data_IF_976355659585
#
_entry.id   IF_976355659585
#
_cell.length_a   1.000
_cell.length_b   1.000
_cell.length_c   1.000
_cell.angle_alpha   90.00
_cell.angle_beta   90.00
_cell.angle_gamma   90.00
#
_symmetry.space_group_name_H-M   'P 1'
#
loop_
_entity.id
_entity.type
_entity.pdbx_description
1 polymer ?
#
# COMPACT_ATOMS: atom_id res chain seq x y z
N UNK A 1 -16.49 -37.42 -48.49
CA UNK A 1 -16.98 -35.74 -47.78
C UNK A 1 -17.66 -35.73 -46.67
N UNK A 2 -17.09 -36.56 -45.57
CA UNK A 2 -17.78 -36.58 -44.38
C UNK A 2 -16.70 -36.45 -43.61
N UNK A 3 -15.33 -37.03 -44.05
CA UNK A 3 -14.04 -36.55 -43.82
C UNK A 3 -13.92 -35.71 -43.64
N UNK A 4 -13.65 -34.51 -44.67
CA UNK A 4 -13.65 -32.98 -44.72
C UNK A 4 -13.80 -32.48 -44.09
N UNK A 5 -15.37 -32.98 -44.20
CA UNK A 5 -16.15 -31.37 -43.01
C UNK A 5 -16.10 -32.24 -41.70
N UNK A 6 -15.67 -33.20 -41.00
CA UNK A 6 -15.02 -33.37 -39.87
C UNK A 6 -13.85 -32.40 -39.55
N UNK A 7 -13.07 -32.30 -40.14
CA UNK A 7 -11.51 -31.67 -40.21
C UNK A 7 -12.01 -30.09 -40.04
N UNK A 8 -12.91 -29.72 -41.32
CA UNK A 8 -12.95 -28.45 -40.71
C UNK A 8 -13.75 -28.11 -39.89
N UNK A 9 -14.60 -28.62 -39.22
CA UNK A 9 -15.24 -28.53 -37.93
C UNK A 9 -13.96 -28.65 -36.58
N UNK A 10 -13.30 -29.36 -36.97
CA UNK A 10 -12.04 -29.60 -35.60
C UNK A 10 -11.41 -28.36 -36.08
N UNK A 11 -11.19 -27.57 -36.69
CA UNK A 11 -10.03 -26.58 -37.21
C UNK A 11 -10.79 -25.14 -36.72
N UNK A 12 -12.43 -25.41 -36.91
CA UNK A 12 -13.04 -23.70 -36.66
C UNK A 12 -12.94 -23.60 -34.84
N UNK A 13 -13.48 -25.53 -34.18
CA UNK A 13 -13.34 -24.95 -33.06
C UNK A 13 -12.04 -24.75 -32.50
N UNK A 14 -10.74 -25.51 -32.76
CA UNK A 14 -9.83 -24.81 -32.45
C UNK A 14 -9.13 -23.69 -32.22
N UNK A 15 -10.01 -22.84 -33.42
CA UNK A 15 -9.76 -21.48 -33.93
C UNK A 15 -10.22 -20.57 -32.98
N UNK A 16 -12.13 -21.27 -32.52
CA UNK A 16 -12.97 -20.51 -31.58
C UNK A 16 -11.85 -20.62 -30.46
N UNK A 17 -11.91 -21.36 -29.68
CA UNK A 17 -11.08 -21.78 -28.16
C UNK A 17 -9.71 -21.08 -28.30
N UNK A 18 -8.55 -21.18 -28.71
CA UNK A 18 -7.73 -20.28 -28.90
C UNK A 18 -7.84 -18.69 -29.39
N UNK A 19 -9.34 -18.37 -29.56
CA UNK A 19 -9.62 -16.81 -29.87
C UNK A 19 -10.30 -16.20 -28.16
N UNK A 20 -11.04 -17.64 -27.70
CA UNK A 20 -11.66 -17.37 -26.33
C UNK A 20 -10.33 -17.31 -25.16
N UNK A 21 -9.29 -18.11 -25.40
CA UNK A 21 -8.16 -17.96 -24.79
C UNK A 21 -7.16 -16.80 -24.54
N UNK A 22 -7.42 -16.67 -25.99
CA UNK A 22 -6.28 -14.87 -26.21
C UNK A 22 -6.85 -13.76 -25.85
N UNK A 23 -8.16 -13.62 -25.63
CA UNK A 23 -9.34 -12.75 -25.20
C UNK A 23 -9.12 -12.85 -23.38
N UNK A 24 -9.20 -13.46 -23.20
CA UNK A 24 -9.08 -14.03 -21.13
C UNK A 24 -7.69 -13.55 -21.11
N UNK A 25 -6.56 -14.18 -21.77
CA UNK A 25 -5.56 -13.62 -21.43
C UNK A 25 -5.36 -11.61 -21.22
N UNK A 26 -5.75 -11.08 -22.22
CA UNK A 26 -6.17 -9.60 -22.74
C UNK A 26 -6.68 -9.02 -21.47
N UNK A 27 -7.83 -9.72 -21.12
CA UNK A 27 -8.53 -8.94 -19.98
C UNK A 27 -7.68 -9.20 -18.93
N UNK A 28 -7.15 -10.60 -18.10
CA UNK A 28 -6.26 -10.18 -17.34
C UNK A 28 -4.87 -9.38 -17.12
N UNK A 29 -4.25 -9.12 -18.59
CA UNK A 29 -3.10 -8.21 -18.94
C UNK A 29 -3.67 -6.70 -18.24
N UNK A 30 -5.12 -6.86 -18.75
CA UNK A 30 -5.49 -4.91 -19.00
C UNK A 30 -5.94 -4.77 -17.15
N UNK A 31 -6.24 -5.70 -16.51
CA UNK A 31 -5.93 -5.61 -15.27
C UNK A 31 -4.99 -5.06 -14.24
N UNK A 32 -3.96 -5.44 -14.72
CA UNK A 32 -2.40 -5.27 -14.57
C UNK A 32 -2.20 -4.15 -14.97
N UNK A 33 -1.95 -4.18 -16.24
CA UNK A 33 -1.90 -2.14 -16.58
C UNK A 33 -2.34 -1.43 -16.34
N UNK A 34 -3.98 -1.11 -15.95
CA UNK A 34 -4.47 -0.20 -15.22
C UNK A 34 -3.99 0.20 -14.05
N UNK A 35 -3.64 -1.36 -13.25
CA UNK A 35 -3.33 -0.61 -11.51
C UNK A 35 -1.87 -0.26 -11.91
N UNK A 36 -1.05 -1.20 -12.78
CA UNK A 36 0.39 -0.43 -13.31
C UNK A 36 0.62 1.32 -13.40
N UNK A 37 -0.02 1.46 -14.63
CA UNK A 37 -0.74 2.73 -14.59
C UNK A 37 -0.79 4.04 -13.41
N UNK A 38 -1.28 3.47 -12.30
CA UNK A 38 -1.58 4.48 -11.13
C UNK A 38 -0.71 4.69 -10.20
N UNK A 39 -0.32 3.62 -10.37
CA UNK A 39 1.16 3.16 -9.26
C UNK A 39 2.07 3.96 -10.00
N UNK A 40 2.06 3.92 -11.15
CA UNK A 40 3.75 4.44 -11.96
C UNK A 40 3.12 6.49 -11.76
N UNK A 41 2.09 6.71 -11.90
CA UNK A 41 1.84 8.03 -12.02
C UNK A 41 1.96 8.38 -10.75
N UNK A 42 1.79 8.05 -9.56
CA UNK A 42 1.67 7.81 -7.94
C UNK A 42 3.37 8.42 -7.64
N UNK A 43 4.14 7.16 -8.21
CA UNK A 43 5.61 7.27 -7.98
C UNK A 43 6.16 8.73 -9.10
N UNK A 44 6.01 8.83 -10.41
CA UNK A 44 6.17 9.44 -11.04
C UNK A 44 6.11 10.97 -10.20
N UNK A 45 4.61 11.48 -9.62
CA UNK A 45 4.58 12.33 -9.29
C UNK A 45 5.30 13.00 -8.25
N UNK A 46 5.83 11.98 -6.82
CA UNK A 46 6.99 11.88 -6.19
C UNK A 46 8.03 12.21 -6.59
N UNK A 47 8.53 11.55 -7.32
CA UNK A 47 9.87 11.82 -8.10
C UNK A 47 10.40 13.24 -8.17
N UNK A 48 9.13 13.26 -9.29
CA UNK A 48 9.47 14.64 -10.01
C UNK A 48 8.99 15.84 -9.12
N UNK A 49 8.03 15.67 -7.81
CA UNK A 49 7.50 16.92 -6.56
C UNK A 49 9.17 17.39 -6.61
N UNK A 50 8.91 18.90 -6.66
CA UNK A 50 9.92 20.09 -6.35
C UNK A 50 9.24 20.81 -4.74
N UNK A 51 8.10 20.60 -3.93
CA UNK A 51 7.78 20.88 -2.98
C UNK A 51 8.11 19.74 -1.75
N UNK A 52 7.64 20.48 -0.71
CA UNK A 52 7.14 19.46 0.98
C UNK A 52 5.86 18.67 0.56
N UNK A 53 6.08 17.39 0.68
CA UNK A 53 5.41 16.00 0.50
C UNK A 53 4.59 15.94 1.83
N UNK A 54 4.43 17.01 2.66
CA UNK A 54 4.01 16.54 4.58
C UNK A 54 2.67 16.64 4.21
N UNK A 55 2.13 17.59 3.13
CA UNK A 55 0.62 17.01 3.27
C UNK A 55 -0.50 15.75 2.66
N UNK A 56 0.72 15.16 1.74
CA UNK A 56 0.34 13.80 0.87
C UNK A 56 0.58 12.82 2.48
N UNK A 57 1.91 13.07 3.29
CA UNK A 57 2.06 12.02 4.43
C UNK A 57 1.09 12.27 5.50
N UNK A 58 0.70 13.67 5.67
CA UNK A 58 -0.50 13.29 6.90
C UNK A 58 -1.87 13.18 6.56
N UNK A 59 -2.39 13.23 5.46
CA UNK A 59 -3.41 12.58 4.87
C UNK A 59 -2.66 10.86 4.59
N UNK A 60 -1.81 10.24 4.64
CA UNK A 60 -1.40 8.66 4.88
C UNK A 60 -2.03 8.58 6.12
N UNK A 61 -1.33 9.25 7.13
CA UNK A 61 -1.31 8.70 8.82
C UNK A 61 -2.97 9.15 9.14
N UNK A 62 -3.94 10.18 8.22
CA UNK A 62 -5.15 10.42 8.69
C UNK A 62 -5.87 9.18 8.25
N UNK A 63 -5.71 8.41 7.36
CA UNK A 63 -6.39 7.09 6.63
C UNK A 63 -5.94 5.96 7.06
N UNK A 64 -4.95 5.95 7.71
CA UNK A 64 -4.24 4.61 8.22
C UNK A 64 -5.05 4.61 9.49
N UNK A 65 -5.06 5.92 10.43
CA UNK A 65 -5.95 6.13 11.94
C UNK A 65 -7.32 5.88 11.70
N UNK A 66 -7.97 6.26 10.10
CA UNK A 66 -9.34 5.81 10.51
C UNK A 66 -9.39 4.31 9.97
N UNK A 67 -8.64 3.54 9.48
CA UNK A 67 -8.88 2.61 9.25
C UNK A 67 -8.54 1.24 10.58
N UNK A 68 -8.04 2.03 11.24
CA UNK A 68 -7.47 0.76 12.39
C UNK A 68 -8.85 1.21 13.57
N UNK A 69 -9.39 2.58 13.56
CA UNK A 69 -10.16 3.01 14.78
C UNK A 69 -11.64 2.30 13.74
N UNK A 70 -11.53 2.49 12.79
CA UNK A 70 -13.16 1.90 11.91
C UNK A 70 -13.17 -0.09 12.09
N UNK A 71 -12.05 -0.42 11.79
CA UNK A 71 -11.52 -2.16 11.49
C UNK A 71 -12.02 -2.43 13.29
N UNK A 72 -11.63 -1.33 14.17
CA UNK A 72 -12.14 -1.91 15.40
C UNK A 72 -13.19 -1.58 16.29
N UNK A 73 -14.30 -1.11 15.62
CA UNK A 73 -15.75 -0.91 15.79
C UNK A 73 -16.63 -1.91 15.95
N UNK A 74 -16.22 -3.18 15.66
CA UNK A 74 -16.83 -4.22 15.76
C UNK A 74 -16.47 -5.21 16.89
N UNK A 75 -15.50 -4.85 18.06
CA UNK A 75 -15.12 -5.97 19.33
C UNK A 75 -15.70 -4.95 20.52
N UNK A 76 -15.98 -5.80 21.21
CA UNK A 76 -16.27 -4.84 22.96
C UNK A 76 -15.28 -3.93 23.16
N UNK A 77 -15.79 -2.80 23.54
CA UNK A 77 -15.36 -1.44 24.44
C UNK A 77 -13.88 -1.68 24.72
N UNK A 78 -13.70 -2.43 25.51
CA UNK A 78 -12.01 -2.52 26.01
C UNK A 78 -11.55 -3.18 25.26
N UNK A 79 -11.95 -4.11 24.34
CA UNK A 79 -10.66 -4.70 23.65
C UNK A 79 -10.22 -3.50 22.12
N UNK A 80 -11.76 -3.19 21.87
CA UNK A 80 -11.35 -2.23 20.97
C UNK A 80 -10.30 -0.87 21.62
N UNK A 81 -10.20 -0.54 22.91
CA UNK A 81 -9.32 0.62 22.89
C UNK A 81 -7.76 -0.24 23.50
N UNK A 82 -7.72 -1.44 23.66
CA UNK A 82 -6.54 -1.87 23.76
C UNK A 82 -5.65 -2.56 22.27
N UNK A 83 -6.78 -2.56 21.66
CA UNK A 83 -5.91 -2.48 19.85
C UNK A 83 -5.99 -1.32 19.24
N UNK A 84 -6.27 0.01 19.80
CA UNK A 84 -6.36 0.89 19.34
C UNK A 84 -4.89 1.42 19.83
N UNK A 85 -4.74 1.20 20.81
CA UNK A 85 -3.44 1.27 21.95
C UNK A 85 -2.53 0.57 21.83
N UNK A 86 -2.44 -0.29 21.29
CA UNK A 86 -1.55 -1.33 21.16
C UNK A 86 -0.90 -0.60 19.95
N UNK A 87 -1.36 -0.53 18.89
CA UNK A 87 -1.59 0.00 17.27
C UNK A 87 -0.23 1.18 17.36
N UNK A 88 -1.30 2.51 18.31
CA UNK A 88 -0.32 3.58 18.64
C UNK A 88 0.56 3.37 18.76
N UNK A 89 0.98 2.85 20.05
CA UNK A 89 2.45 2.63 20.89
C UNK A 89 3.23 2.19 19.76
N UNK A 90 2.76 0.98 19.22
CA UNK A 90 4.27 0.04 18.01
C UNK A 90 3.90 0.90 16.86
N UNK A 91 3.28 1.80 16.43
CA UNK A 91 3.47 2.25 15.12
C UNK A 91 3.52 3.49 14.91
N UNK A 92 2.49 4.89 16.06
CA UNK A 92 3.02 5.80 15.91
C UNK A 92 3.14 6.97 17.00
N UNK A 93 3.23 6.56 18.30
CA UNK A 93 4.14 7.27 19.03
C UNK A 93 4.82 6.57 20.15
N UNK A 94 5.77 7.37 20.56
CA UNK A 94 6.24 6.27 22.06
C UNK A 94 5.28 5.85 23.20
N UNK A 95 6.47 4.36 23.77
CA UNK A 95 5.04 3.68 24.18
C UNK A 95 4.51 4.36 25.67
N UNK A 96 5.75 5.53 26.50
CA UNK A 96 5.01 5.76 27.82
C UNK A 96 4.34 7.32 27.36
N UNK A 97 3.65 7.49 25.70
CA UNK A 97 3.39 9.22 25.67
C UNK A 97 2.25 8.97 24.93
N UNK A 98 0.89 7.83 25.70
CA UNK A 98 -0.52 7.54 25.57
C UNK A 98 -1.31 6.34 26.44
N UNK A 99 -1.97 6.42 27.20
CA UNK A 99 -2.48 5.43 28.47
C UNK A 99 -4.10 5.50 28.15
N UNK A 100 -4.36 4.23 28.59
CA UNK A 100 -5.73 3.64 28.00
C UNK A 100 -7.08 4.83 28.78
N UNK A 101 -6.35 5.99 29.55
CA UNK A 101 -7.14 7.20 30.45
C UNK A 101 -7.76 8.26 29.05
N UNK A 102 -6.53 8.28 28.25
CA UNK A 102 -6.40 9.20 27.15
C UNK A 102 -7.24 8.76 26.18
N UNK A 103 -8.04 7.11 25.67
CA UNK A 103 -8.92 6.65 24.94
C UNK A 103 -10.06 6.79 25.78
N UNK A 104 -10.40 6.42 26.95
CA UNK A 104 -11.65 6.09 27.85
C UNK A 104 -12.28 7.32 27.78
N UNK A 105 -13.70 6.01 27.22
CA UNK A 105 -15.28 7.45 27.18
C UNK A 105 -14.87 8.59 26.05
N UNK A 106 -14.16 8.34 25.25
CA UNK A 106 -14.36 9.55 24.23
C UNK A 106 -14.80 8.50 22.44
N UNK A 107 -15.63 9.05 21.49
CA UNK A 107 -16.34 8.32 21.05
C UNK A 107 -15.29 8.06 19.39
N UNK A 108 -15.29 7.50 18.52
CA UNK A 108 -14.21 7.16 17.74
C UNK A 108 -13.71 8.44 16.62
N UNK A 109 -14.87 9.24 16.43
CA UNK A 109 -14.02 10.50 15.83
C UNK A 109 -13.34 11.56 17.29
N UNK A 110 -13.34 11.53 18.18
CA UNK A 110 -12.34 12.24 19.31
C UNK A 110 -11.01 11.13 19.42
N UNK A 111 -11.16 10.37 19.28
CA UNK A 111 -10.24 8.82 19.28
C UNK A 111 -9.34 9.22 17.82
N UNK A 112 -9.68 9.27 16.62
CA UNK A 112 -9.41 9.29 15.21
C UNK A 112 -8.42 11.14 15.50
N UNK A 113 -9.19 12.30 16.05
CA UNK A 113 -8.52 13.28 16.20
C UNK A 113 -7.57 13.36 16.58
N UNK A 114 -7.68 13.09 18.37
CA UNK A 114 -6.39 12.78 19.39
C UNK A 114 -5.75 11.88 18.95
N UNK A 115 -5.52 10.85 18.07
CA UNK A 115 -4.02 10.67 17.59
C UNK A 115 -4.03 10.97 16.65
N UNK A 116 -4.52 11.12 16.28
CA UNK A 116 -4.14 12.26 14.84
C UNK A 116 -2.91 13.55 15.23
N UNK A 117 -3.41 14.28 16.26
CA UNK A 117 -2.73 15.50 16.53
C UNK A 117 -1.44 14.73 17.14
N UNK A 118 -1.26 13.45 18.09
CA UNK A 118 -0.60 13.10 18.36
C UNK A 118 0.32 12.38 17.41
N UNK A 119 0.13 12.15 16.43
CA UNK A 119 1.11 11.60 15.41
C UNK A 119 1.53 12.98 14.80
N UNK A 120 1.03 13.84 14.37
CA UNK A 120 1.70 15.55 14.23
C UNK A 120 2.81 15.80 14.80
N UNK A 121 2.63 15.60 16.09
CA UNK A 121 3.73 16.43 17.19
C UNK A 121 5.03 15.14 16.90
N UNK A 122 4.69 13.78 16.69
CA UNK A 122 5.75 13.20 16.52
C UNK A 122 6.23 13.17 15.20
N UNK A 123 5.66 13.53 14.47
CA UNK A 123 5.95 13.60 12.48
C UNK A 123 7.09 15.01 12.75
N UNK A 124 6.30 15.77 13.27
CA UNK A 124 6.97 17.24 13.31
C UNK A 124 8.36 16.98 14.11
N UNK A 125 8.49 16.85 15.04
CA UNK A 125 9.65 16.38 16.35
C UNK A 125 10.87 14.89 14.98
N UNK A 126 10.59 14.89 14.18
CA UNK A 126 11.21 13.87 13.56
C UNK A 126 11.94 14.81 12.40
N UNK A 127 11.00 15.80 11.68
CA UNK A 127 11.53 16.62 10.53
C UNK A 127 12.40 17.50 10.86
N UNK A 128 11.95 18.25 12.40
CA UNK A 128 12.80 19.17 12.94
C UNK A 128 14.16 18.57 13.16
N UNK A 129 14.83 16.99 13.10
CA UNK A 129 16.10 16.78 13.57
C UNK A 129 16.47 16.32 11.84
N UNK A 130 15.97 16.66 11.12
CA UNK A 130 16.77 17.10 9.43
C UNK A 130 17.21 18.58 9.61
N UNK A 131 18.34 18.54 8.91
CA UNK A 131 19.14 19.89 9.04
C UNK A 131 18.42 21.06 7.79
N UNK A 132 17.96 20.74 6.99
CA UNK A 132 17.39 21.48 5.84
C UNK A 132 16.06 20.74 5.08
N UNK A 133 15.36 21.95 4.70
CA UNK A 133 13.98 22.23 3.68
C UNK A 133 14.59 20.71 2.89
N UNK A 134 15.51 20.63 2.09
CA UNK A 134 16.15 19.88 0.84
C UNK A 134 16.16 18.50 1.74
N UNK A 135 16.73 18.50 2.49
CA UNK A 135 16.63 16.79 3.33
C UNK A 135 15.50 16.52 3.89
N UNK A 136 14.69 17.24 4.13
CA UNK A 136 13.45 16.90 4.23
C UNK A 136 12.85 16.51 3.39
N UNK A 137 12.31 17.18 2.39
CA UNK A 137 11.82 16.40 0.53
C UNK A 137 12.73 15.21 0.42
N UNK A 138 14.10 15.06 0.38
CA UNK A 138 14.78 13.62 0.30
C UNK A 138 14.46 12.30 0.98
N UNK A 139 14.08 12.98 1.86
CA UNK A 139 13.65 11.85 3.17
C UNK A 139 13.04 11.22 2.73
N UNK A 140 11.39 12.33 2.71
CA UNK A 140 9.92 12.12 2.18
C UNK A 140 10.07 11.07 0.92
N UNK A 141 10.52 11.53 -0.32
CA UNK A 141 10.82 10.70 -1.67
C UNK A 141 11.19 9.67 -1.03
N UNK A 142 12.30 9.36 -0.38
CA UNK A 142 12.75 7.98 -0.55
C UNK A 142 11.97 7.07 0.23
N UNK A 143 11.58 7.81 1.31
CA UNK A 143 10.85 6.86 2.23
C UNK A 143 9.91 6.04 1.20
N UNK A 144 8.76 7.28 0.45
CA UNK A 144 7.80 6.53 -0.20
C UNK A 144 8.12 6.09 -1.20
N UNK A 145 8.75 6.37 -1.63
CA UNK A 145 9.21 5.62 -3.04
C UNK A 145 9.92 4.08 -2.74
N UNK A 146 10.81 4.15 -1.89
CA UNK A 146 10.83 2.62 -0.79
C UNK A 146 9.97 2.00 -0.44
N UNK A 147 8.97 2.15 0.09
CA UNK A 147 7.44 1.42 0.02
C UNK A 147 6.69 1.01 -0.79
N UNK A 148 6.39 1.63 -1.29
CA UNK A 148 5.59 1.73 -2.75
C UNK A 148 6.03 0.55 -3.54
N UNK A 149 8.14 0.67 -4.13
CA UNK A 149 8.24 -0.34 -5.21
C UNK A 149 8.52 -1.91 -4.74
N UNK A 150 8.60 -1.97 -2.88
CA UNK A 150 8.37 -3.18 -2.45
C UNK A 150 7.09 -3.90 -2.41
N UNK A 151 6.04 -2.98 -1.97
CA UNK A 151 4.74 -2.94 -1.81
C UNK A 151 3.86 -3.86 -3.49
N UNK A 152 4.60 -2.49 -4.82
CA UNK A 152 4.12 -3.63 -6.05
C UNK A 152 4.83 -4.26 -6.02
N UNK A 153 5.97 -4.56 -5.94
CA UNK A 153 6.52 -5.79 -6.28
C UNK A 153 5.82 -7.40 -5.78
N UNK A 154 5.92 -7.20 -4.24
CA UNK A 154 5.22 -7.93 -3.68
C UNK A 154 3.62 -8.06 -4.51
N UNK A 155 2.93 -7.18 -4.85
CA UNK A 155 1.59 -7.29 -5.32
C UNK A 155 1.54 -7.69 -7.03
N UNK A 156 2.73 -7.40 -7.69
CA UNK A 156 2.89 -8.33 -8.80
C UNK A 156 2.67 -10.08 -8.78
N UNK A 157 3.84 -10.27 -8.13
CA UNK A 157 3.51 -11.55 -7.84
C UNK A 157 2.27 -12.41 -7.00
N UNK A 158 1.46 -11.51 -6.32
CA UNK A 158 0.47 -12.56 -5.62
C UNK A 158 -0.92 -11.74 -6.44
N UNK A 159 -0.87 -11.17 -7.60
CA UNK A 159 -1.55 -11.12 -8.63
C UNK A 159 -1.35 -12.46 -9.79
N UNK A 160 0.15 -12.53 -9.94
CA UNK A 160 0.18 -13.70 -10.79
C UNK A 160 -0.08 -15.03 -10.00
N UNK A 161 0.06 -15.28 -8.64
CA UNK A 161 -0.42 -16.42 -8.06
C UNK A 161 -1.87 -16.05 -8.56
N UNK A 162 -2.73 -15.18 -8.04
CA UNK A 162 -4.14 -15.01 -8.32
C UNK A 162 -4.45 -15.46 -9.40
N UNK A 163 -3.97 -14.98 -10.71
CA UNK A 163 -4.22 -16.06 -12.10
C UNK A 163 -4.66 -16.91 -11.68
N UNK A 164 -3.22 -17.67 -11.72
CA UNK A 164 -3.16 -19.22 -11.70
C UNK A 164 -4.37 -19.66 -10.64
N UNK A 165 -4.56 -19.54 -9.50
CA UNK A 165 -5.59 -19.62 -8.37
C UNK A 165 -6.96 -19.78 -9.16
N UNK A 166 -7.72 -18.50 -10.03
CA UNK A 166 -8.89 -18.28 -10.56
C UNK A 166 -8.66 -19.20 -11.86
N UNK A 167 -7.82 -19.56 -12.65
CA UNK A 167 -7.47 -20.75 -13.89
C UNK A 167 -8.05 -22.35 -13.54
N UNK A 168 -7.56 -22.42 -11.82
CA UNK A 168 -7.81 -23.53 -12.08
C UNK A 168 -9.36 -24.35 -11.23
N UNK A 169 -10.13 -22.68 -10.90
CA UNK A 169 -11.40 -22.64 -10.12
C UNK A 169 -12.36 -22.54 -11.10
N UNK A 170 -11.92 -22.16 -12.36
CA UNK A 170 -12.81 -21.84 -13.46
C UNK A 170 -13.63 -23.09 -14.16
N UNK A 171 -13.48 -24.46 -13.51
CA UNK A 171 -14.70 -25.53 -13.24
C UNK A 171 -15.68 -25.30 -12.59
N UNK A 172 -16.26 -24.33 -12.04
CA UNK A 172 -17.10 -24.10 -10.90
C UNK A 172 -17.64 -23.24 -11.73
N UNK A 173 -18.46 -23.18 -12.59
CA UNK A 173 -19.58 -22.17 -13.23
C UNK A 173 -19.22 -20.66 -12.88
N UNK A 174 -18.06 -20.34 -12.77
CA UNK A 174 -18.09 -18.35 -12.39
C UNK A 174 -17.27 -18.08 -13.49
N UNK A 175 -17.42 -16.60 -14.15
CA UNK A 175 -16.51 -16.46 -15.22
C UNK A 175 -15.29 -16.19 -14.37
N UNK A 176 -13.79 -16.84 -14.36
CA UNK A 176 -12.91 -16.92 -14.12
C UNK A 176 -12.57 -15.22 -14.37
N UNK A 177 -12.42 -14.53 -14.97
CA UNK A 177 -12.07 -13.16 -15.45
C UNK A 177 -13.02 -12.16 -14.59
N UNK A 178 -14.17 -12.46 -14.44
CA UNK A 178 -14.59 -11.75 -13.66
C UNK A 178 -14.05 -11.53 -11.96
N UNK A 179 -14.15 -13.25 -11.23
CA UNK A 179 -13.59 -13.69 -10.37
C UNK A 179 -12.47 -12.80 -9.98
N UNK A 180 -11.29 -12.63 -10.74
CA UNK A 180 -9.59 -12.03 -11.00
C UNK A 180 -10.41 -10.80 -10.90
N UNK A 181 -10.63 -9.81 -11.28
CA UNK A 181 -11.16 -8.39 -11.90
C UNK A 181 -11.67 -8.14 -10.37
N UNK A 182 -12.73 -8.19 -9.65
CA UNK A 182 -12.90 -8.55 -8.00
C UNK A 182 -11.97 -8.88 -7.17
N UNK A 183 -11.25 -9.76 -7.40
CA UNK A 183 -10.57 -10.20 -6.28
C UNK A 183 -8.70 -9.04 -6.54
N UNK A 184 -8.34 -8.87 -7.71
CA UNK A 184 -7.61 -7.89 -7.78
C UNK A 184 -7.48 -6.97 -7.54
N UNK A 185 -8.87 -6.41 -7.89
CA UNK A 185 -9.37 -5.10 -7.01
C UNK A 185 -9.33 -4.48 -5.77
N UNK A 186 -9.68 -5.90 -5.15
CA UNK A 186 -9.18 -6.03 -3.39
C UNK A 186 -8.23 -6.01 -2.97
N UNK A 187 -7.38 -6.87 -3.64
CA UNK A 187 -5.66 -6.87 -3.25
C UNK A 187 -4.88 -5.49 -3.63
N UNK A 188 -5.41 -5.10 -4.54
CA UNK A 188 -4.94 -3.30 -4.73
C UNK A 188 -5.27 -2.65 -3.29
N UNK A 189 -6.51 -2.43 -3.20
CA UNK A 189 -7.11 -1.53 -2.39
C UNK A 189 -6.10 -1.81 -1.02
N UNK A 190 -5.95 -3.29 -0.90
CA UNK A 190 -4.97 -3.55 0.92
C UNK A 190 -3.58 -3.34 0.38
N UNK A 191 -3.49 -3.43 -0.83
CA UNK A 191 -1.71 -3.22 -1.01
C UNK A 191 -1.37 -1.55 -0.81
N UNK A 192 -2.30 -0.50 -1.48
CA UNK A 192 -2.59 1.19 -1.44
C UNK A 192 -2.30 1.25 0.35
N UNK A 193 -3.83 0.52 1.11
CA UNK A 193 -3.78 0.89 2.91
C UNK A 193 -2.52 0.09 3.51
N UNK A 194 -1.82 -0.97 2.92
CA UNK A 194 -0.37 -1.19 3.36
C UNK A 194 0.56 -0.27 3.11
N UNK A 195 0.61 0.24 1.91
CA UNK A 195 1.65 1.44 1.68
C UNK A 195 1.54 2.36 2.53
N UNK A 196 0.60 2.71 3.04
CA UNK A 196 -0.43 4.75 3.63
C UNK A 196 0.09 4.23 5.02
N UNK A 197 0.22 2.35 5.78
CA UNK A 197 0.31 1.98 6.96
C UNK A 197 2.09 2.42 6.99
N UNK A 198 2.88 1.69 6.29
CA UNK A 198 4.30 1.24 6.60
C UNK A 198 5.32 2.98 6.02
N UNK A 199 4.49 3.52 5.41
CA UNK A 199 4.98 5.51 4.98
C UNK A 199 4.89 5.72 6.66
N UNK A 200 3.57 5.69 7.42
CA UNK A 200 3.36 6.41 8.57
C UNK A 200 4.31 5.40 9.80
N UNK A 201 4.20 4.00 9.55
CA UNK A 201 5.31 3.62 10.55
C UNK A 201 6.43 4.17 10.37
N UNK A 202 6.99 3.73 9.15
CA UNK A 202 8.70 4.29 9.00
C UNK A 202 8.95 6.16 9.36
N UNK A 203 7.74 6.89 8.75
CA UNK A 203 7.77 7.82 9.28
C UNK A 203 7.94 8.24 10.49
N UNK A 204 7.16 7.72 11.70
CA UNK A 204 6.94 7.93 12.71
C UNK A 204 8.16 7.00 13.82
N UNK A 205 8.94 6.38 13.44
CA UNK A 205 9.95 5.18 13.57
C UNK A 205 11.15 5.45 12.98
N UNK A 206 11.19 6.29 12.59
CA UNK A 206 12.89 6.46 12.01
C UNK A 206 13.99 7.04 12.38
N UNK A 207 14.71 6.08 12.40
CA UNK A 207 15.94 6.67 13.33
C UNK A 207 16.93 7.89 12.37
N UNK A 208 16.91 8.86 13.01
CA UNK A 208 17.70 9.13 11.75
C UNK A 208 18.90 9.71 12.79
N UNK A 209 20.30 9.69 11.76
CA UNK A 209 21.76 9.51 12.51
C UNK A 209 21.84 10.36 11.57
N UNK A 210 22.13 11.81 12.42
CA UNK A 210 23.08 12.87 11.44
C UNK A 210 24.41 12.21 10.95
N UNK A 211 24.98 11.83 9.86
CA UNK A 211 26.19 11.62 9.58
C UNK A 211 27.20 13.06 8.88
N UNK A 212 28.21 12.94 9.63
CA UNK A 212 28.94 14.61 9.28
C UNK A 212 29.48 13.45 7.66
N UNK A 213 28.91 14.24 6.77
CA UNK A 213 29.70 13.65 5.62
C UNK A 213 30.67 14.68 5.45
N UNK A 214 32.00 14.49 4.98
CA UNK A 214 33.09 14.75 4.02
C UNK A 214 32.55 15.82 3.23
N UNK A 215 32.84 16.41 2.88
CA UNK A 215 32.42 17.98 1.75
C UNK A 215 32.84 17.35 0.25
N UNK A 216 33.01 15.83 0.19
CA UNK A 216 33.29 15.07 -1.34
C UNK A 216 32.61 13.74 -1.73
N UNK A 217 31.80 14.21 -1.81
CA UNK A 217 31.22 12.94 -2.89
C UNK A 217 29.25 12.98 -3.05
N UNK A 218 28.79 13.62 -4.39
CA UNK A 218 27.59 13.81 -4.55
C UNK A 218 27.19 11.79 -5.02
N UNK A 219 27.03 11.17 -4.21
CA UNK A 219 26.18 9.73 -4.54
C UNK A 219 25.40 9.36 -2.95
N UNK A 220 24.32 9.20 -3.42
CA UNK A 220 23.14 8.35 -3.04
C UNK A 220 23.83 7.23 -2.09
N UNK A 221 23.98 7.64 -0.83
CA UNK A 221 24.46 6.95 0.06
C UNK A 221 23.31 7.41 1.70
N UNK A 222 22.67 7.89 1.44
CA UNK A 222 21.25 8.08 3.26
C UNK A 222 20.67 6.85 3.38
N UNK A 223 20.73 5.87 3.59
CA UNK A 223 19.68 4.66 3.85
C UNK A 223 20.24 3.69 4.87
N UNK A 224 21.03 3.88 5.80
CA UNK A 224 20.80 2.48 6.99
C UNK A 224 19.67 2.80 7.99
N UNK A 225 18.64 2.80 6.85
CA UNK A 225 17.62 2.33 7.96
C UNK A 225 17.03 0.84 8.60
N UNK A 226 17.13 0.20 9.30
CA UNK A 226 16.75 -1.26 10.26
C UNK A 226 17.78 -1.74 10.13
N UNK A 227 18.17 -2.15 11.36
CA UNK A 227 18.00 -3.43 11.50
C UNK A 227 17.22 -3.22 12.86
#
# INVERSE_FOLDING_TARGET
DLVRSRGLGDVYKRQGNNYDTRKQVLQYDDVMREQREIIYAERHDVITADRDLSPEIHAMIKRTINRIVDGSSHSDQDDKIEAILNFAKYNLVSEDSISDSDLEGKSDQEIKDYLFERALEVYDSQIAKLRDEEAVREFQKVLILRVVDSKWTDHIDALDQLRNAVGLRGYAQNNPVVEYQAESFRMFNDMIGSIEFDVTRLMMKAQIHEQERPRTERALSLIHILR
#
